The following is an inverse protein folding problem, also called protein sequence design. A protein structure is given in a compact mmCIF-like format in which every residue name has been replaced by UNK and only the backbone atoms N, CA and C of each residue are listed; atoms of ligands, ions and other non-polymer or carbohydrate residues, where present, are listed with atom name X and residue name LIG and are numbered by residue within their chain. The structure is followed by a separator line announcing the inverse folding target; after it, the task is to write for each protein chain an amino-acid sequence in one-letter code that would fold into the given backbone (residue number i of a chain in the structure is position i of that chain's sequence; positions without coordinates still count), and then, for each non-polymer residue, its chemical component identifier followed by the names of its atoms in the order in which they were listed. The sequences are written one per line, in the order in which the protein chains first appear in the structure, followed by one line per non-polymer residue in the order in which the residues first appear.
data_IF_629178568893
#
_entry.id   IF_629178568893
#
_cell.length_a   1.000
_cell.length_b   1.000
_cell.length_c   1.000
_cell.angle_alpha   90.00
_cell.angle_beta   90.00
_cell.angle_gamma   90.00
#
_symmetry.space_group_name_H-M   'P 1'
#
loop_
_entity.id
_entity.type
_entity.pdbx_description
1 polymer ?
#
# COMPACT_ATOMS: atom_id res chain seq x y z
N UNK A 1 -22.09 9.55 -2.59
CA UNK A 1 -20.93 9.56 -3.24
C UNK A 1 -19.58 8.62 -2.58
N UNK A 2 -19.63 7.21 -3.73
CA UNK A 2 -18.76 6.42 -2.85
C UNK A 2 -17.35 6.57 -2.79
N UNK A 3 -16.22 6.51 -1.42
CA UNK A 3 -15.10 6.33 -1.68
C UNK A 3 -14.44 5.51 -2.04
N UNK A 4 -13.63 5.23 -2.98
CA UNK A 4 -12.52 4.29 -2.90
C UNK A 4 -11.21 4.37 -2.31
N UNK A 5 -10.95 3.28 -1.63
CA UNK A 5 -9.44 3.99 -0.47
C UNK A 5 -8.97 1.96 -1.01
N UNK A 6 -7.91 2.23 -0.63
CA UNK A 6 -6.71 1.20 -0.92
C UNK A 6 -6.27 1.05 0.75
N UNK A 7 -6.14 0.05 0.92
CA UNK A 7 -6.09 -1.15 2.55
C UNK A 7 -4.46 -1.11 2.33
N UNK A 8 -3.73 -1.10 1.35
CA UNK A 8 -2.43 -1.07 1.40
C UNK A 8 -2.03 -2.56 0.94
N UNK A 9 -0.66 -2.75 1.62
CA UNK A 9 -0.09 -3.85 0.70
C UNK A 9 0.17 -3.69 -1.37
N UNK A 10 0.77 -2.06 -1.62
CA UNK A 10 -0.10 -1.99 -2.99
C UNK A 10 1.28 -2.44 -3.90
N UNK A 11 2.76 -2.25 -3.13
CA UNK A 11 4.01 -3.42 -3.85
C UNK A 11 4.31 -4.93 -2.75
N UNK A 12 4.87 -5.02 -3.59
CA UNK A 12 5.66 -6.44 -2.60
C UNK A 12 6.35 -7.30 -3.64
N UNK A 13 4.86 -8.39 -4.38
CA UNK A 13 4.60 -9.15 -4.71
C UNK A 13 4.97 -8.98 -6.66
N UNK A 14 4.50 -8.06 -6.52
CA UNK A 14 3.70 -7.79 -8.39
C UNK A 14 5.15 -7.48 -9.35
N UNK A 15 4.63 -7.27 -10.34
CA UNK A 15 5.69 -7.37 -11.47
C UNK A 15 5.87 -5.30 -12.02
N UNK A 16 4.98 -4.82 -12.07
CA UNK A 16 4.69 -3.60 -11.88
C UNK A 16 4.53 -2.50 -10.78
N UNK A 17 5.31 -2.38 -9.87
CA UNK A 17 5.52 -2.03 -8.50
C UNK A 17 5.05 -0.10 -8.44
N UNK A 18 5.64 0.27 -9.86
CA UNK A 18 5.32 2.04 -10.27
C UNK A 18 4.56 1.98 -10.68
N UNK A 19 3.75 1.02 -11.33
CA UNK A 19 2.32 0.97 -11.94
C UNK A 19 1.33 1.53 -11.09
N UNK A 20 1.29 0.16 -9.85
CA UNK A 20 0.70 0.33 -8.79
C UNK A 20 0.49 1.16 -8.12
N UNK A 21 1.70 2.06 -7.90
CA UNK A 21 1.59 3.13 -7.30
C UNK A 21 0.98 4.05 -7.34
N UNK A 22 1.43 4.54 -9.02
CA UNK A 22 1.02 5.47 -9.57
C UNK A 22 -0.37 5.24 -9.90
N UNK A 23 -1.07 4.23 -9.87
CA UNK A 23 -2.60 3.99 -9.95
C UNK A 23 -3.12 4.47 -8.24
N UNK A 24 -2.38 3.87 -6.74
CA UNK A 24 -2.74 4.21 -5.83
C UNK A 24 -2.69 6.23 -5.37
N UNK A 25 -1.94 6.68 -5.72
CA UNK A 25 -1.92 8.28 -5.60
C UNK A 25 -3.53 8.81 -6.07
N UNK A 26 -3.80 8.28 -7.13
CA UNK A 26 -5.30 8.84 -7.28
C UNK A 26 -6.34 8.58 -6.80
N UNK A 27 -6.01 7.49 -5.68
CA UNK A 27 -7.27 7.17 -4.87
C UNK A 27 -7.67 8.20 -3.46
N UNK A 28 -8.96 8.06 -2.97
CA UNK A 28 -9.34 9.06 -2.13
C UNK A 28 -8.25 8.88 -0.90
N UNK A 29 -7.96 7.83 -0.29
CA UNK A 29 -7.02 7.13 0.39
C UNK A 29 -6.58 6.27 0.79
N UNK A 30 -5.15 5.90 0.81
CA UNK A 30 -4.88 4.40 1.44
C UNK A 30 -3.86 4.73 2.32
N UNK A 31 -3.95 3.19 2.87
CA UNK A 31 -3.03 2.85 4.33
C UNK A 31 -1.78 2.35 4.00
N UNK A 32 -0.94 2.55 4.43
CA UNK A 32 0.68 1.75 4.78
C UNK A 32 0.83 0.56 5.02
N UNK A 33 0.54 -0.47 3.91
CA UNK A 33 0.91 -1.93 4.23
C UNK A 33 2.68 -2.75 4.95
N UNK A 34 2.43 -3.56 4.94
CA UNK A 34 3.39 -4.32 5.59
C UNK A 34 4.89 -4.23 4.74
N UNK A 35 4.38 -4.80 3.16
CA UNK A 35 5.26 -5.07 1.77
C UNK A 35 5.80 -3.40 1.64
N UNK A 36 5.13 -2.76 1.66
CA UNK A 36 5.00 -1.12 1.15
C UNK A 36 6.00 -0.53 2.63
N UNK A 37 5.77 -0.67 3.79
CA UNK A 37 6.87 -0.45 4.73
C UNK A 37 7.84 -0.94 4.47
N UNK A 38 8.27 -2.84 4.16
CA UNK A 38 9.52 -3.24 3.89
C UNK A 38 9.98 -2.67 2.76
N UNK A 39 9.12 -2.12 1.94
CA UNK A 39 10.00 -1.28 0.40
C UNK A 39 10.97 0.16 0.93
N UNK A 40 10.49 0.43 1.88
CA UNK A 40 10.68 1.95 2.54
C UNK A 40 11.71 1.36 3.88
N UNK A 41 11.99 0.60 4.51
CA UNK A 41 12.76 -0.11 5.90
C UNK A 41 13.19 -1.74 5.63
N UNK A 42 13.95 -1.88 5.88
CA UNK A 42 14.42 -3.60 5.69
C UNK A 42 13.38 -4.44 6.29
N UNK A 43 13.05 -5.35 5.18
CA UNK A 43 12.17 -6.77 5.83
C UNK A 43 12.36 -7.14 6.68
N UNK A 44 12.44 -6.77 8.02
CA UNK A 44 12.66 -8.08 8.98
C UNK A 44 11.36 -9.03 9.11
N UNK A 45 11.74 -10.44 9.03
CA UNK A 45 10.82 -11.42 9.51
C UNK A 45 9.95 -11.80 8.59
N UNK A 46 10.69 -11.55 7.24
CA UNK A 46 10.02 -12.32 5.92
C UNK A 46 10.73 -13.63 5.62
N UNK A 47 10.17 -14.33 5.11
CA UNK A 47 11.07 -15.27 4.47
C UNK A 47 11.61 -14.74 3.03
N UNK A 48 13.13 -15.92 2.63
CA UNK A 48 13.82 -15.05 1.75
C UNK A 48 13.46 -15.05 0.42
N UNK A 49 12.12 -15.26 0.05
CA UNK A 49 11.45 -15.65 -1.46
C UNK A 49 11.23 -14.16 -1.42
N UNK A 50 10.06 -13.60 0.16
CA UNK A 50 9.50 -12.69 -0.04
C UNK A 50 10.58 -11.16 0.20
N UNK A 51 11.46 -11.47 1.34
CA UNK A 51 12.71 -10.49 1.36
C UNK A 51 13.24 -10.34 -0.08
N UNK A 52 13.66 -10.89 -0.95
CA UNK A 52 14.36 -11.37 -2.69
C UNK A 52 13.37 -9.93 -3.26
N UNK A 53 12.11 -10.63 -3.34
CA UNK A 53 10.83 -9.50 -3.80
C UNK A 53 10.65 -8.32 -3.69
N UNK A 54 10.85 -8.02 -2.08
CA UNK A 54 10.90 -6.48 -1.54
C UNK A 54 12.08 -5.38 -1.72
N UNK A 55 13.66 -6.17 -1.74
CA UNK A 55 14.98 -5.30 -2.49
C UNK A 55 14.56 -5.63 -3.79
N UNK A 56 14.15 -6.43 -4.61
CA UNK A 56 13.48 -6.30 -6.47
C UNK A 56 12.94 -5.01 -6.75
N UNK A 57 11.74 -5.30 -5.45
CA UNK A 57 10.69 -3.72 -5.49
C UNK A 57 11.13 -2.33 -4.99
N UNK A 58 11.94 -2.60 -3.78
CA UNK A 58 13.21 -1.22 -3.65
C UNK A 58 13.91 -0.88 -5.02
N UNK A 59 14.23 -1.42 -5.69
CA UNK A 59 15.14 -1.17 -6.46
C UNK A 59 13.98 -0.40 -8.46
N UNK A 60 13.04 -0.99 -8.72
CA UNK A 60 12.36 -0.70 -9.34
C UNK A 60 11.85 0.72 -9.31
N UNK A 61 11.83 0.95 -7.44
CA UNK A 61 11.18 2.38 -7.57
C UNK A 61 12.43 3.28 -7.05
N UNK A 62 13.69 2.56 -6.87
CA UNK A 62 14.65 4.11 -6.95
C UNK A 62 14.82 4.40 -8.59
N UNK A 63 15.11 3.26 -9.46
CA UNK A 63 15.68 3.39 -10.10
C UNK A 63 15.24 2.87 -11.79
N UNK A 64 13.89 3.34 -11.68
CA UNK A 64 12.65 3.32 -12.60
C UNK A 64 13.50 3.97 -13.43
N UNK A 65 12.57 3.67 -14.90
CA UNK A 65 13.45 3.85 -16.45
C UNK A 65 12.65 5.16 -16.13
N UNK A 66 11.67 6.02 -15.46
CA UNK A 66 10.63 6.89 -15.70
C UNK A 66 11.44 8.10 -15.24
N UNK A 67 12.52 8.16 -14.61
CA UNK A 67 12.90 9.44 -14.36
C UNK A 67 13.44 9.27 -12.79
N UNK A 68 14.44 10.13 -12.19
CA UNK A 68 14.42 10.14 -10.74
C UNK A 68 13.26 11.55 -9.89
N UNK A 69 12.49 11.85 -10.65
CA UNK A 69 11.44 12.57 -10.05
C UNK A 69 10.32 11.80 -9.84
N UNK A 70 10.11 10.98 -11.08
CA UNK A 70 9.41 9.56 -10.47
C UNK A 70 9.02 8.89 -9.50
N UNK A 71 10.60 8.02 -9.47
CA UNK A 71 10.78 7.77 -8.35
C UNK A 71 10.66 8.37 -7.14
N UNK A 72 10.95 9.41 -6.86
CA UNK A 72 11.06 10.62 -5.74
C UNK A 72 9.51 10.73 -5.20
N UNK A 73 8.33 10.57 -6.34
CA UNK A 73 7.21 11.20 -5.85
C UNK A 73 6.75 10.01 -5.54
N UNK A 74 7.22 8.62 -5.88
CA UNK A 74 6.51 7.47 -5.74
C UNK A 74 6.91 7.21 -4.15
N UNK A 75 8.37 7.07 -4.09
CA UNK A 75 9.01 6.82 -2.34
C UNK A 75 8.22 8.19 -1.55
N UNK A 76 8.10 9.32 -1.83
CA UNK A 76 7.29 10.02 -0.98
C UNK A 76 6.18 10.18 -0.98
N UNK A 77 5.05 9.48 -1.77
CA UNK A 77 3.74 9.55 -1.58
C UNK A 77 4.06 8.00 -0.25
N UNK A 78 4.77 6.86 -0.39
CA UNK A 78 5.05 5.92 0.16
C UNK A 78 5.25 6.17 1.62
N UNK A 79 6.41 7.92 1.77
CA UNK A 79 6.43 7.61 3.16
C UNK A 79 5.35 8.08 3.89
N UNK A 80 4.33 8.93 2.98
CA UNK A 80 3.25 9.45 3.94
C UNK A 80 2.25 8.57 3.93
N UNK A 81 1.82 7.49 3.54
CA UNK A 81 0.74 6.63 3.69
C UNK A 81 0.99 6.85 5.22
N UNK A 82 -0.40 6.90 5.96
CA UNK A 82 -0.32 6.51 7.33
C UNK A 82 -0.81 5.08 7.34
N UNK A 83 -0.07 4.31 8.83
CA UNK A 83 0.03 3.44 8.92
C UNK A 83 -1.25 2.68 9.97
N UNK A 84 -2.19 3.75 10.38
CA UNK A 84 -3.72 3.40 10.92
C UNK A 84 -4.59 4.74 10.41
N UNK A 85 -6.05 3.91 9.72
CA UNK A 85 -6.88 5.06 9.63
C UNK A 85 -7.98 4.83 10.19
N UNK A 86 -8.65 5.67 10.96
CA UNK A 86 -9.76 5.71 11.69
C UNK A 86 -11.34 6.23 10.91
N UNK A 87 -11.82 5.84 10.59
CA UNK A 87 -13.36 6.24 9.55
C UNK A 87 -14.68 5.70 10.62
N UNK A 88 -15.26 6.85 11.78
CA UNK A 88 -16.01 6.42 12.36
C UNK A 88 -15.85 5.00 12.90
N UNK A 89 -16.63 3.85 13.04
CA UNK A 89 -16.94 2.62 13.52
C UNK A 89 -16.09 1.61 12.98
N UNK A 90 -14.97 1.93 11.75
CA UNK A 90 -14.35 1.08 11.06
C UNK A 90 -12.74 1.38 11.35
N UNK A 91 -12.10 0.78 11.82
CA UNK A 91 -10.76 0.42 12.18
C UNK A 91 -10.24 -0.01 10.71
N UNK A 92 -9.37 0.25 9.90
CA UNK A 92 -8.70 -0.34 8.84
C UNK A 92 -7.03 -0.13 9.67
N UNK A 93 -6.71 -1.84 10.01
CA UNK A 93 -5.28 -1.73 10.45
C UNK A 93 -4.49 -2.59 9.24
N UNK A 94 -3.52 -2.71 9.06
CA UNK A 94 -2.47 -4.06 8.06
C UNK A 94 -2.19 -4.85 9.07
N UNK A 95 -2.99 -6.35 9.39
CA UNK A 95 -2.64 -6.53 10.55
C UNK A 95 -1.65 -8.11 10.37
N UNK A 96 -0.85 -7.69 11.24
CA UNK A 96 0.30 -8.38 11.50
C UNK A 96 0.51 -9.88 12.31
N UNK A 97 -0.02 -10.62 11.18
CA UNK A 97 0.09 -11.79 10.92
C UNK A 97 -0.27 -12.68 9.65
N UNK A 98 0.88 -12.80 9.20
CA UNK A 98 0.58 -14.85 8.38
C UNK A 98 -0.22 -15.43 8.13
N UNK A 99 -0.75 -15.32 5.97
CA UNK A 99 -1.55 -16.75 5.67
C UNK A 99 -0.36 -16.57 4.45
N UNK A 100 -0.64 -18.11 3.82
CA UNK A 100 0.10 -18.54 2.59
C UNK A 100 0.28 -17.37 1.18
N UNK A 101 1.07 -17.23 0.76
CA UNK A 101 0.44 -16.92 -0.39
C UNK A 101 0.02 -17.56 -1.63
N UNK A 102 -1.07 -18.01 -1.90
CA UNK A 102 -1.56 -18.12 -3.52
C UNK A 102 -2.72 -17.08 -3.21
N UNK A 103 -2.08 -16.09 -3.99
CA UNK A 103 -2.93 -15.37 -4.62
C UNK A 103 -2.34 -13.96 -5.55
N UNK A 104 -2.32 -13.84 -6.44
CA UNK A 104 -1.86 -12.44 -7.21
C UNK A 104 -2.43 -11.55 -6.18
N UNK A 105 -1.73 -10.37 -5.23
CA UNK A 105 -2.08 -9.38 -4.83
C UNK A 105 -1.99 -8.01 -5.58
N UNK A 106 -3.06 -8.17 -6.51
CA UNK A 106 -3.79 -6.75 -6.93
C UNK A 106 -4.00 -6.18 -5.57
N UNK A 107 -3.92 -4.27 -5.21
CA UNK A 107 -4.43 -3.94 -4.43
C UNK A 107 -5.90 -4.03 -3.70
N UNK A 108 -6.11 -4.99 -2.53
CA UNK A 108 -7.58 -4.80 -1.99
C UNK A 108 -8.42 -3.55 -1.83
N UNK A 109 -8.60 -3.07 -3.00
CA UNK A 109 -9.64 -1.76 -2.90
C UNK A 109 -10.62 -2.17 -2.38
N UNK A 110 -11.26 -1.56 -1.08
CA UNK A 110 -12.98 -1.60 -0.90
C UNK A 110 -13.60 -0.28 -1.26
N UNK A 111 -14.69 -0.58 -1.58
CA UNK A 111 -15.68 0.28 -1.69
C UNK A 111 -16.13 0.82 -0.46
N UNK A 112 -15.87 1.82 0.43
CA UNK A 112 -16.77 1.99 1.01
C UNK A 112 -18.13 2.81 0.63
N UNK A 113 -18.88 2.39 0.81
CA UNK A 113 -20.41 2.90 0.91
C UNK A 113 -20.67 3.77 2.17
N UNK A 114 -20.73 5.41 2.12
CA UNK A 114 -21.12 6.19 3.12
C UNK A 114 -22.65 5.81 3.90
N UNK A 115 -22.67 5.03 5.21
CA UNK A 115 -23.73 5.39 5.98
C UNK A 115 -23.43 6.66 6.85
N UNK A 116 -24.02 8.17 6.29
CA UNK A 116 -24.28 8.89 7.00
C UNK A 116 -25.27 8.71 8.05
N UNK A 117 -25.03 8.69 9.62
CA UNK A 117 -25.82 8.82 10.78
C UNK A 117 -25.80 10.08 11.05
N UNK A 118 -26.26 11.38 11.12
CA UNK A 118 -26.14 12.41 11.78
C UNK A 118 -26.04 11.81 13.55
N UNK A 119 -25.34 12.23 14.32
CA UNK A 119 -25.10 12.34 15.96
C UNK A 119 -24.53 13.40 16.26
N UNK A 120 -25.14 14.42 16.32
CA UNK A 120 -24.75 15.53 17.19
C UNK A 120 -26.26 16.15 18.02
N UNK A 121 -25.93 15.68 18.95
CA UNK A 121 -27.48 15.89 20.25
C UNK A 121 -27.56 17.26 20.26
#
# INVERSE_FOLDING_TARGET
MDRIVCLGDVVGYGPQPCACLDQAIEFDFCVLGNHDSSALFDPEGFNVAAEQAIFWTRAQLECGRDGPEASRRRMEFLCKLPRTVREGECCSCTDRRAAPPTSTSFPKTLKMAKKWKSCFP
#
